data_IF_451281100896
#
_entry.id   IF_451281100896
#
_cell.length_a   1.000
_cell.length_b   1.000
_cell.length_c   1.000
_cell.angle_alpha   90.00
_cell.angle_beta   90.00
_cell.angle_gamma   90.00
#
_symmetry.space_group_name_H-M   'P 1'
#
loop_
_entity.id
_entity.type
_entity.pdbx_description
1 polymer ?
#
# COMPACT_ATOMS: atom_id res chain seq x y z
N UNK A 1 6.66 11.23 -27.92
CA UNK A 1 5.40 11.49 -27.21
C UNK A 1 4.85 9.62 -27.55
N UNK A 2 4.29 9.35 -26.97
CA UNK A 2 3.95 7.87 -26.76
C UNK A 2 2.70 7.62 -26.96
N UNK A 3 1.89 6.65 -27.41
CA UNK A 3 0.08 6.20 -27.20
C UNK A 3 0.71 5.04 -25.49
N UNK A 4 0.02 5.71 -25.15
CA UNK A 4 -0.38 4.75 -23.39
C UNK A 4 -1.18 3.66 -23.94
N UNK A 5 -1.74 2.47 -23.43
CA UNK A 5 -2.16 1.52 -23.61
C UNK A 5 -3.73 1.91 -22.97
N UNK A 6 -4.18 3.50 -22.57
CA UNK A 6 -5.76 3.64 -22.19
C UNK A 6 -6.04 4.34 -23.32
N UNK A 7 -5.50 4.48 -24.15
CA UNK A 7 -5.58 5.07 -25.77
C UNK A 7 -5.64 6.78 -25.46
N UNK A 8 -4.60 7.12 -24.32
CA UNK A 8 -4.21 8.38 -24.13
C UNK A 8 -3.01 8.85 -24.71
N UNK A 9 -2.29 10.11 -24.80
CA UNK A 9 -0.90 10.96 -25.17
C UNK A 9 -0.10 11.11 -24.05
N UNK A 10 0.94 10.23 -24.12
CA UNK A 10 2.37 10.32 -23.28
C UNK A 10 2.84 11.00 -23.93
N UNK A 11 3.08 12.56 -22.93
CA UNK A 11 4.49 13.28 -23.60
C UNK A 11 5.56 13.33 -22.14
N UNK A 12 6.36 13.14 -22.98
CA UNK A 12 7.67 13.47 -21.23
C UNK A 12 8.32 14.82 -22.02
N UNK A 13 7.92 14.91 -20.79
CA UNK A 13 9.05 16.64 -20.77
C UNK A 13 10.37 16.46 -19.35
N UNK A 14 10.74 16.74 -19.98
CA UNK A 14 12.91 16.61 -19.77
C UNK A 14 12.77 18.15 -18.90
N UNK A 15 12.85 18.35 -17.65
CA UNK A 15 12.48 19.80 -17.09
C UNK A 15 12.43 19.21 -15.72
N UNK A 16 13.20 20.68 -14.97
CA UNK A 16 12.47 20.84 -13.52
C UNK A 16 10.76 21.15 -13.50
N UNK A 17 10.37 20.94 -12.06
CA UNK A 17 9.15 20.67 -11.77
C UNK A 17 7.78 21.76 -12.31
N UNK A 18 8.69 22.88 -12.18
CA UNK A 18 8.63 24.17 -12.67
C UNK A 18 7.95 24.07 -14.37
N UNK A 19 8.96 24.02 -14.72
CA UNK A 19 9.09 24.35 -16.27
C UNK A 19 7.63 23.10 -16.96
N UNK A 20 7.28 22.41 -16.38
CA UNK A 20 6.54 21.08 -16.09
C UNK A 20 5.04 21.41 -15.97
N UNK A 21 5.07 22.11 -15.03
CA UNK A 21 3.77 23.14 -14.86
C UNK A 21 3.30 24.18 -15.67
N UNK A 22 4.46 25.21 -16.36
CA UNK A 22 4.22 25.71 -17.44
C UNK A 22 3.71 25.07 -18.66
N UNK A 23 4.79 24.12 -19.03
CA UNK A 23 4.44 23.10 -19.97
C UNK A 23 2.73 22.42 -20.14
N UNK A 24 2.19 22.26 -18.59
CA UNK A 24 0.98 21.57 -18.41
C UNK A 24 0.02 22.90 -18.62
N UNK A 25 0.08 24.04 -18.21
CA UNK A 25 -0.62 24.92 -18.41
C UNK A 25 -0.90 25.41 -20.14
N UNK A 26 0.28 24.87 -20.58
CA UNK A 26 0.47 25.56 -21.99
C UNK A 26 -0.60 24.58 -22.66
N UNK A 27 -0.24 23.06 -22.72
CA UNK A 27 -1.15 22.08 -23.18
C UNK A 27 -2.63 22.02 -22.53
N UNK A 28 -2.92 22.29 -21.57
CA UNK A 28 -4.30 22.93 -21.06
C UNK A 28 -4.76 23.74 -21.71
N UNK A 29 -4.19 24.68 -22.30
CA UNK A 29 -5.11 25.89 -23.37
C UNK A 29 -4.83 25.54 -24.53
N UNK A 30 -4.00 25.06 -24.88
CA UNK A 30 -4.45 24.42 -26.50
C UNK A 30 -5.28 22.91 -26.82
N UNK A 31 -5.44 22.11 -26.31
CA UNK A 31 -6.11 21.05 -25.47
C UNK A 31 -7.20 21.70 -24.87
N UNK A 32 -8.58 21.80 -25.68
CA UNK A 32 -9.59 22.35 -25.26
C UNK A 32 -10.60 21.20 -23.93
N UNK A 33 -11.14 22.11 -23.47
CA UNK A 33 -12.32 21.87 -22.11
C UNK A 33 -12.49 19.95 -21.96
N UNK A 34 -12.36 19.70 -22.82
CA UNK A 34 -12.94 18.17 -23.13
C UNK A 34 -11.01 16.75 -23.30
N UNK A 35 -10.32 17.76 -22.87
CA UNK A 35 -8.73 17.10 -22.81
C UNK A 35 -8.57 17.46 -21.38
N UNK A 36 -8.61 16.21 -20.29
CA UNK A 36 -7.81 16.29 -19.28
C UNK A 36 -6.33 15.58 -19.37
N UNK A 37 -5.57 17.36 -18.92
CA UNK A 37 -4.04 17.23 -18.53
C UNK A 37 -3.56 17.13 -17.55
N UNK A 38 -2.93 15.68 -17.25
CA UNK A 38 -2.87 15.30 -16.14
C UNK A 38 -1.29 15.21 -15.77
N UNK A 39 -0.53 15.17 -14.66
CA UNK A 39 1.06 14.89 -14.39
C UNK A 39 0.87 13.10 -14.50
N UNK A 40 1.52 12.73 -14.52
CA UNK A 40 1.97 11.32 -14.31
C UNK A 40 2.71 11.34 -12.68
N UNK A 41 2.06 11.70 -11.41
CA UNK A 41 2.97 11.57 -10.54
C UNK A 41 2.77 9.83 -10.13
N UNK A 42 3.38 9.32 -9.42
CA UNK A 42 3.88 7.92 -8.47
C UNK A 42 2.96 8.45 -7.44
N UNK A 43 2.03 7.51 -7.16
CA UNK A 43 0.67 7.86 -6.07
C UNK A 43 1.01 6.56 -5.25
N UNK A 44 0.72 6.77 -3.93
CA UNK A 44 0.94 6.22 -2.62
C UNK A 44 -0.18 6.03 -1.93
N UNK A 45 -1.02 5.00 -0.83
CA UNK A 45 -1.78 4.75 -0.43
C UNK A 45 -1.53 5.30 1.14
N UNK A 46 -2.74 6.05 1.76
CA UNK A 46 -2.57 6.63 3.21
C UNK A 46 -3.72 5.77 3.96
N UNK A 47 -3.65 5.46 5.30
CA UNK A 47 -4.38 5.27 6.06
C UNK A 47 -4.73 6.29 7.05
N UNK A 48 -5.59 6.94 7.00
CA UNK A 48 -6.25 7.95 8.17
C UNK A 48 -7.30 7.42 9.35
N UNK A 49 -6.96 7.48 10.67
CA UNK A 49 -7.17 6.75 11.44
C UNK A 49 -7.84 7.30 12.31
N UNK A 50 -8.84 7.07 13.40
CA UNK A 50 -9.29 8.00 14.69
C UNK A 50 -10.44 8.95 14.13
N UNK A 51 -11.07 8.82 13.21
CA UNK A 51 -11.97 9.69 12.46
C UNK A 51 -13.15 8.91 13.37
N UNK A 52 -13.79 10.52 13.68
CA UNK A 52 -14.95 10.02 14.26
C UNK A 52 -16.26 9.17 13.33
N UNK A 53 -17.41 9.20 14.16
CA UNK A 53 -18.37 8.49 13.63
C UNK A 53 -19.52 8.67 12.04
N UNK A 54 -19.21 10.64 12.48
CA UNK A 54 -19.61 11.26 12.16
C UNK A 54 -19.18 11.50 10.61
N UNK A 55 -17.94 11.67 10.47
CA UNK A 55 -17.13 11.96 9.52
C UNK A 55 -17.28 11.42 8.28
N UNK A 56 -17.40 12.70 6.93
CA UNK A 56 -18.11 12.25 5.53
C UNK A 56 -16.55 12.36 4.95
N UNK A 57 -16.45 11.72 3.67
CA UNK A 57 -15.33 11.66 2.76
C UNK A 57 -14.99 12.51 2.73
N UNK A 58 -15.94 13.52 1.60
CA UNK A 58 -15.80 15.14 1.50
C UNK A 58 -14.63 15.80 2.71
N UNK A 59 -15.22 15.68 3.46
CA UNK A 59 -14.19 16.71 5.15
C UNK A 59 -13.26 15.89 5.14
N UNK A 60 -12.93 15.06 5.08
CA UNK A 60 -11.53 14.22 4.93
C UNK A 60 -10.72 14.68 3.45
N UNK A 61 -11.22 15.13 2.76
CA UNK A 61 -10.52 15.65 0.98
C UNK A 61 -10.23 16.99 1.51
N UNK A 62 -11.22 17.60 1.79
CA UNK A 62 -10.72 19.21 2.08
C UNK A 62 -9.96 19.43 3.45
N UNK A 63 -9.83 18.32 4.69
CA UNK A 63 -8.95 18.42 5.77
C UNK A 63 -7.17 18.38 4.89
N UNK A 64 -7.04 17.34 4.21
CA UNK A 64 -6.14 17.42 3.57
C UNK A 64 -5.80 18.42 2.08
N UNK A 65 -6.26 19.07 1.63
CA UNK A 65 -6.33 19.64 0.93
C UNK A 65 -6.12 21.21 1.64
N UNK A 66 -6.74 21.37 2.40
CA UNK A 66 -6.19 22.32 3.63
C UNK A 66 -4.78 22.37 4.60
N UNK A 67 -4.61 20.53 4.37
CA UNK A 67 -3.22 21.02 5.03
C UNK A 67 -1.83 20.80 3.79
N UNK A 68 -1.86 20.56 2.83
CA UNK A 68 -1.08 20.63 1.68
C UNK A 68 -1.43 21.67 0.97
N UNK A 69 -2.39 22.36 0.67
CA UNK A 69 -2.67 22.78 -0.75
C UNK A 69 -2.99 22.63 -2.00
N UNK A 70 -3.26 21.52 -1.63
CA UNK A 70 -3.19 20.45 -3.21
C UNK A 70 -4.65 20.52 -3.83
N UNK A 71 -5.18 20.60 -4.90
CA UNK A 71 -6.13 20.39 -5.74
C UNK A 71 -7.34 19.31 -5.36
N UNK A 72 -8.36 19.27 -5.03
CA UNK A 72 -9.09 17.48 -4.56
C UNK A 72 -8.90 17.09 -5.78
N UNK A 73 -8.32 16.83 -6.88
CA UNK A 73 -9.20 16.52 -8.27
C UNK A 73 -7.47 15.47 -8.16
N UNK A 74 -6.95 15.40 -7.36
CA UNK A 74 -5.47 14.88 -7.45
C UNK A 74 -5.70 13.76 -6.54
N UNK A 75 -6.61 13.90 -5.25
CA UNK A 75 -6.92 13.43 -3.77
C UNK A 75 -7.64 11.90 -4.56
N UNK A 76 -7.75 10.82 -4.02
CA UNK A 76 -9.06 10.18 -4.37
C UNK A 76 -8.89 9.21 -2.80
N UNK A 77 -10.43 9.52 -2.30
CA UNK A 77 -10.97 8.42 -1.27
C UNK A 77 -11.12 6.91 -2.09
N UNK A 78 -10.66 6.14 -1.16
CA UNK A 78 -10.56 4.71 -1.90
C UNK A 78 -11.11 3.60 -1.14
N UNK A 79 -11.44 3.81 -0.05
CA UNK A 79 -12.94 3.55 0.84
C UNK A 79 -12.18 4.03 2.21
N UNK A 80 -13.66 3.62 3.04
CA UNK A 80 -13.85 4.26 4.08
C UNK A 80 -14.59 2.89 5.14
N UNK A 81 -13.99 2.73 6.10
CA UNK A 81 -14.16 1.36 6.99
C UNK A 81 -14.30 1.87 8.47
N UNK A 82 -15.79 1.55 8.91
CA UNK A 82 -16.06 1.37 10.97
C UNK A 82 -14.70 0.33 11.44
N UNK A 83 -13.75 0.94 12.35
CA UNK A 83 -13.29 -0.13 13.07
C UNK A 83 -14.53 -0.15 14.51
N UNK A 84 -13.84 -0.92 15.62
CA UNK A 84 -14.71 -1.62 16.71
C UNK A 84 -14.30 -0.27 17.20
N UNK A 85 -15.30 -0.06 18.18
CA UNK A 85 -15.37 1.63 19.11
C UNK A 85 -15.90 2.17 18.47
N UNK A 86 -16.59 2.08 17.55
CA UNK A 86 -17.30 3.84 16.71
C UNK A 86 -16.09 4.80 15.58
N UNK A 87 -14.95 4.23 16.15
CA UNK A 87 -13.84 5.52 15.06
C UNK A 87 -13.90 4.95 13.57
N UNK A 88 -13.79 5.11 12.74
CA UNK A 88 -13.59 5.05 11.45
C UNK A 88 -12.21 5.25 11.05
N UNK A 89 -12.07 4.70 9.59
CA UNK A 89 -10.24 4.76 9.11
C UNK A 89 -10.79 4.89 7.55
N UNK A 90 -10.20 5.86 6.88
CA UNK A 90 -10.29 6.40 5.37
C UNK A 90 -8.76 5.69 5.32
N UNK A 91 -9.23 5.22 4.00
CA UNK A 91 -7.75 5.15 2.89
C UNK A 91 -7.63 5.87 1.55
N UNK A 92 -6.85 6.71 1.33
CA UNK A 92 -7.03 7.48 0.47
C UNK A 92 -5.93 7.41 -0.31
N UNK A 93 -5.82 7.97 -1.29
CA UNK A 93 -4.51 7.68 -2.54
C UNK A 93 -4.01 8.96 -2.95
N UNK A 94 -3.14 9.50 -2.80
CA UNK A 94 -2.61 10.81 -3.30
C UNK A 94 -1.15 10.84 -3.68
N UNK A 95 -0.77 11.54 -4.62
CA UNK A 95 0.54 11.84 -4.60
C UNK A 95 1.63 12.07 -3.32
N UNK A 96 2.73 10.94 -4.11
CA UNK A 96 3.74 11.18 -2.82
C UNK A 96 4.22 12.55 -2.42
N UNK A 97 4.11 13.28 -2.88
CA UNK A 97 4.63 14.65 -2.55
C UNK A 97 3.58 14.79 -1.26
N UNK A 98 2.44 14.94 -1.34
CA UNK A 98 1.26 15.21 -0.32
C UNK A 98 1.32 14.39 0.36
N UNK A 99 1.89 13.15 0.08
CA UNK A 99 1.60 12.00 1.05
C UNK A 99 2.59 12.41 2.54
N UNK A 100 3.85 12.67 1.91
CA UNK A 100 5.18 12.80 2.87
C UNK A 100 4.75 13.62 3.80
N UNK A 101 4.46 14.87 3.06
CA UNK A 101 3.85 16.36 4.03
C UNK A 101 3.10 15.72 4.98
N UNK A 102 2.07 14.87 4.66
CA UNK A 102 1.02 14.39 5.88
C UNK A 102 1.61 13.44 6.60
N UNK A 103 2.37 12.48 6.42
CA UNK A 103 2.82 11.34 7.20
C UNK A 103 4.09 11.95 8.02
N UNK A 104 4.50 13.06 7.56
CA UNK A 104 5.85 13.88 8.46
C UNK A 104 4.97 14.54 9.53
N UNK A 105 3.74 14.95 8.96
CA UNK A 105 3.17 15.37 10.54
C UNK A 105 2.62 14.47 11.54
N UNK A 106 2.27 13.40 10.74
CA UNK A 106 1.67 12.07 11.41
C UNK A 106 0.29 12.12 11.99
N UNK A 107 -0.13 13.68 12.30
CA UNK A 107 -1.70 13.73 12.38
C UNK A 107 -2.27 14.57 11.40
N UNK A 108 -3.69 14.20 10.80
CA UNK A 108 -4.31 16.04 9.95
C UNK A 108 -5.79 15.79 11.54
N UNK A 109 -5.96 17.05 11.32
CA UNK A 109 -7.24 17.60 11.33
C UNK A 109 -8.26 17.30 10.49
N UNK A 110 -9.23 16.15 11.01
CA UNK A 110 -11.14 16.24 10.25
C UNK A 110 -11.90 16.79 11.17
N UNK A 111 -12.50 17.57 11.18
CA UNK A 111 -13.07 18.44 11.92
C UNK A 111 -12.54 19.41 12.75
N UNK A 112 -13.01 18.63 14.19
CA UNK A 112 -12.87 18.76 15.65
C UNK A 112 -12.00 17.65 16.04
N UNK A 113 -11.79 16.71 15.34
CA UNK A 113 -10.96 15.23 15.79
C UNK A 113 -9.30 15.99 14.84
N UNK A 114 -8.30 15.25 15.89
CA UNK A 114 -6.96 14.98 15.45
C UNK A 114 -6.92 13.70 14.85
N UNK A 115 -7.03 13.06 13.95
CA UNK A 115 -6.78 11.71 13.60
C UNK A 115 -5.20 11.06 13.04
N UNK A 116 -4.98 9.77 13.42
CA UNK A 116 -3.71 9.75 12.99
C UNK A 116 -3.31 9.10 11.20
N UNK A 117 -2.49 9.72 11.06
CA UNK A 117 -1.92 9.29 9.58
C UNK A 117 -0.93 8.29 9.42
N UNK A 118 -0.88 7.55 8.78
CA UNK A 118 0.46 6.45 8.68
C UNK A 118 0.39 6.11 7.11
N UNK A 119 0.98 5.61 6.68
CA UNK A 119 1.20 4.74 4.88
C UNK A 119 0.35 3.49 5.57
N UNK A 120 -0.10 3.31 4.37
CA UNK A 120 -0.62 2.24 4.03
C UNK A 120 0.47 0.68 4.06
N UNK A 121 1.24 0.39 4.81
CA UNK A 121 1.69 -1.02 4.17
C UNK A 121 0.73 -1.79 4.17
N UNK A 122 0.89 -1.77 2.40
CA UNK A 122 0.03 -3.45 1.55
C UNK A 122 1.25 -4.17 2.13
N UNK A 123 0.86 -4.95 3.30
CA UNK A 123 1.43 -6.61 4.10
C UNK A 123 1.21 -7.38 2.56
N UNK A 124 2.56 -7.52 1.41
CA UNK A 124 2.10 -8.27 0.50
C UNK A 124 2.74 -9.43 1.06
N UNK A 125 1.73 -10.31 0.85
CA UNK A 125 2.32 -11.53 1.52
C UNK A 125 3.10 -12.64 0.05
N UNK A 126 4.04 -12.71 0.02
CA UNK A 126 4.66 -13.70 -1.08
C UNK A 126 4.15 -14.85 -1.60
N UNK A 127 3.47 -14.48 -2.40
CA UNK A 127 3.17 -16.23 -2.75
C UNK A 127 4.03 -17.38 -3.18
N UNK A 128 5.15 -17.34 -2.91
CA UNK A 128 5.99 -18.11 -3.54
C UNK A 128 6.76 -18.68 -1.94
N UNK A 129 7.05 -18.03 -1.00
CA UNK A 129 7.85 -18.60 0.60
C UNK A 129 6.58 -18.00 1.51
N UNK A 130 5.44 -17.52 0.79
CA UNK A 130 4.17 -17.14 2.49
C UNK A 130 4.83 -16.08 3.41
N UNK A 131 5.74 -15.83 3.10
CA UNK A 131 6.42 -14.50 3.99
C UNK A 131 6.05 -13.46 3.62
N UNK A 132 6.03 -12.26 4.79
CA UNK A 132 5.48 -10.61 4.04
C UNK A 132 6.62 -9.60 4.00
N UNK A 133 6.32 -8.98 3.30
CA UNK A 133 7.25 -7.64 2.37
C UNK A 133 7.99 -7.53 1.08
N UNK A 134 7.58 -8.72 0.46
CA UNK A 134 8.54 -8.67 -0.79
C UNK A 134 7.13 -9.32 -1.78
N UNK A 135 7.78 -9.19 -2.71
CA UNK A 135 6.89 -10.02 -4.08
C UNK A 135 7.49 -11.80 -3.96
N UNK A 136 7.11 -11.92 -5.25
CA UNK A 136 7.12 -13.33 -5.78
C UNK A 136 8.47 -13.66 -7.12
N UNK A 137 8.74 -12.47 -7.55
CA UNK A 137 9.71 -11.96 -8.73
C UNK A 137 10.74 -12.05 -8.09
N UNK A 138 10.56 -11.60 -6.82
CA UNK A 138 12.28 -11.03 -6.23
C UNK A 138 12.19 -11.93 -4.89
N UNK A 139 11.58 -12.90 -5.12
CA UNK A 139 11.90 -13.84 -3.92
C UNK A 139 12.87 -14.92 -3.75
N UNK A 140 13.62 -14.96 -2.69
CA UNK A 140 15.16 -15.63 -2.77
C UNK A 140 14.60 -17.21 -1.54
N UNK A 141 13.60 -16.92 -1.13
CA UNK A 141 12.94 -17.79 -0.28
C UNK A 141 12.63 -19.19 -0.75
N UNK A 142 12.27 -20.00 0.15
CA UNK A 142 11.49 -21.23 -0.35
C UNK A 142 10.43 -21.44 -0.80
N UNK A 143 10.23 -22.11 -1.94
CA UNK A 143 8.84 -22.53 -2.62
C UNK A 143 7.84 -23.08 -1.68
N UNK A 144 7.03 -22.63 -1.65
CA UNK A 144 5.44 -22.98 -0.35
C UNK A 144 4.46 -23.03 -1.02
N UNK A 145 4.47 -22.44 -2.62
CA UNK A 145 3.18 -22.62 -3.60
C UNK A 145 2.03 -23.41 -2.68
N UNK A 146 2.77 -24.72 -2.42
CA UNK A 146 1.64 -25.71 -2.61
C UNK A 146 1.05 -25.95 -1.54
N UNK A 147 1.78 -25.55 -0.26
CA UNK A 147 1.49 -25.51 0.89
C UNK A 147 0.39 -23.98 1.44
N UNK A 148 -0.61 -24.99 2.27
CA UNK A 148 -1.52 -24.04 2.47
C UNK A 148 -1.21 -22.87 3.79
N UNK A 149 -1.75 -21.70 2.73
CA UNK A 149 -1.55 -20.51 3.27
C UNK A 149 -1.93 -19.63 4.99
N UNK A 150 -2.76 -20.41 5.19
CA UNK A 150 -2.97 -20.81 6.71
C UNK A 150 -1.98 -21.25 7.96
N UNK A 151 -1.64 -22.46 7.57
CA UNK A 151 -0.90 -23.43 8.60
C UNK A 151 0.19 -24.36 7.86
N UNK A 152 0.57 -23.92 6.49
CA UNK A 152 1.85 -24.48 6.14
C UNK A 152 1.69 -26.02 5.33
N UNK A 153 0.56 -26.57 5.86
CA UNK A 153 0.77 -27.91 5.27
C UNK A 153 0.03 -28.12 3.84
N UNK A 154 1.04 -29.43 2.99
CA UNK A 154 0.22 -29.58 1.80
C UNK A 154 -1.08 -29.87 1.57
N UNK A 155 -1.38 -30.46 0.14
CA UNK A 155 -3.01 -31.05 0.28
C UNK A 155 -4.32 -29.93 0.37
N UNK A 156 -3.93 -29.14 0.35
CA UNK A 156 -5.54 -28.28 1.11
C UNK A 156 -5.02 -26.53 0.79
N UNK A 157 -6.45 -25.93 0.28
CA UNK A 157 -6.36 -24.58 0.25
C UNK A 157 -6.68 -23.78 1.81
N UNK A 158 -6.16 -22.55 1.92
CA UNK A 158 -6.58 -21.87 3.18
C UNK A 158 -8.03 -21.53 3.46
N UNK A 159 -9.20 -21.92 2.13
CA UNK A 159 -10.34 -22.03 2.17
C UNK A 159 -10.93 -23.12 3.25
N UNK A 160 -9.91 -24.52 3.04
CA UNK A 160 -10.64 -25.52 3.24
C UNK A 160 -10.09 -26.22 4.85
N UNK A 161 -9.09 -25.11 5.06
CA UNK A 161 -8.47 -25.48 6.18
C UNK A 161 -9.19 -25.68 7.34
N UNK A 162 -8.93 -26.66 8.31
CA UNK A 162 -9.14 -26.99 9.38
C UNK A 162 -8.44 -27.27 10.38
N UNK A 163 -7.10 -26.48 10.69
CA UNK A 163 -6.15 -26.45 11.17
C UNK A 163 -6.42 -25.58 12.26
N UNK A 164 -6.21 -25.86 13.35
CA UNK A 164 -6.22 -24.91 14.79
C UNK A 164 -6.00 -23.47 14.83
N UNK A 165 -6.43 -22.75 15.37
CA UNK A 165 -5.62 -21.81 15.20
C UNK A 165 -3.94 -21.04 15.79
N UNK A 166 -3.64 -22.84 16.94
CA UNK A 166 -2.33 -22.59 17.54
C UNK A 166 -1.65 -23.26 16.58
N UNK A 167 -2.20 -24.05 15.45
CA UNK A 167 -1.12 -24.66 14.15
C UNK A 167 -0.68 -23.00 12.66
N UNK A 168 -2.05 -22.77 12.72
CA UNK A 168 -1.65 -21.61 11.96
C UNK A 168 -0.57 -20.38 12.64
N UNK A 169 -0.51 -20.31 14.10
CA UNK A 169 0.37 -19.34 15.04
C UNK A 169 1.59 -19.79 14.85
N UNK A 170 1.64 -21.03 15.01
CA UNK A 170 3.39 -21.40 15.41
C UNK A 170 3.67 -21.19 13.23
N UNK A 171 3.02 -21.59 12.44
CA UNK A 171 3.58 -21.25 11.17
C UNK A 171 3.93 -19.84 10.36
N UNK A 172 2.59 -19.02 11.56
CA UNK A 172 3.13 -17.47 11.36
C UNK A 172 4.31 -17.12 11.75
N UNK A 173 4.88 -17.70 13.02
CA UNK A 173 5.81 -17.61 13.74
C UNK A 173 7.14 -17.79 12.77
N UNK A 174 7.01 -18.91 12.27
CA UNK A 174 7.94 -19.65 11.20
C UNK A 174 8.13 -18.70 10.07
N UNK A 175 7.40 -17.91 9.60
CA UNK A 175 7.37 -17.16 8.46
C UNK A 175 7.74 -15.98 8.90
N UNK A 176 8.12 -15.33 10.28
CA UNK A 176 8.03 -14.06 10.54
C UNK A 176 9.77 -13.90 11.13
N UNK A 177 10.22 -15.35 11.77
CA UNK A 177 11.10 -15.28 11.44
C UNK A 177 12.33 -15.56 10.10
N UNK A 178 11.83 -15.73 8.94
CA UNK A 178 12.29 -16.08 7.94
C UNK A 178 12.69 -14.18 7.11
N UNK A 179 11.93 -13.30 8.09
CA UNK A 179 12.14 -11.45 7.61
C UNK A 179 13.09 -11.38 7.97
N UNK A 180 13.87 -12.19 9.35
CA UNK A 180 15.45 -11.34 9.80
C UNK A 180 16.62 -12.46 9.42
N UNK A 181 17.04 -12.63 7.46
CA UNK A 181 18.06 -12.44 7.37
C UNK A 181 18.90 -11.84 6.79
N UNK A 182 20.20 -10.99 7.19
CA UNK A 182 20.80 -9.87 6.50
C UNK A 182 21.60 -11.03 5.71
N UNK A 183 21.90 -10.49 4.41
CA UNK A 183 22.83 -10.64 3.56
C UNK A 183 24.07 -11.52 4.29
N UNK A 184 24.62 -12.75 3.78
CA UNK A 184 26.08 -13.26 3.84
C UNK A 184 26.37 -13.61 5.31
N UNK A 185 26.54 -14.91 5.40
CA UNK A 185 27.90 -15.19 6.70
C UNK A 185 27.56 -15.64 7.89
N UNK A 186 27.37 -16.65 8.48
CA UNK A 186 27.66 -16.96 9.58
C UNK A 186 27.01 -18.18 9.89
N UNK A 187 27.09 -19.72 9.68
CA UNK A 187 26.83 -20.65 10.39
C UNK A 187 26.92 -20.65 11.91
N UNK A 188 25.68 -20.67 12.42
CA UNK A 188 25.39 -21.73 14.19
C UNK A 188 23.98 -22.42 13.81
N UNK A 189 24.00 -23.60 14.20
CA UNK A 189 23.38 -25.03 14.38
C UNK A 189 22.14 -24.57 15.44
N UNK A 190 21.11 -23.92 15.26
CA UNK A 190 20.28 -23.89 16.60
C UNK A 190 18.65 -24.79 16.40
N UNK A 191 18.74 -25.69 16.51
CA UNK A 191 17.23 -26.31 16.81
C UNK A 191 16.54 -26.64 15.14
N UNK A 192 16.44 -27.72 13.98
CA UNK A 192 15.48 -27.67 13.54
C UNK A 192 13.97 -28.13 13.81
N UNK A 193 13.09 -26.72 13.49
CA UNK A 193 11.89 -26.81 13.60
C UNK A 193 11.38 -27.82 12.33
N UNK A 194 11.20 -28.54 11.65
CA UNK A 194 10.78 -29.28 10.96
C UNK A 194 9.67 -28.74 10.09
N UNK A 195 10.23 -27.89 8.73
CA UNK A 195 9.46 -27.20 7.73
C UNK A 195 8.69 -28.67 6.88
N UNK A 196 7.68 -28.49 7.77
CA UNK A 196 6.53 -29.45 7.24
C UNK A 196 6.19 -28.92 5.48
N UNK A 197 6.94 -28.10 5.13
CA UNK A 197 6.01 -28.11 3.76
C UNK A 197 7.91 -28.36 2.33
N UNK A 198 8.76 -29.50 3.27
CA UNK A 198 9.64 -29.83 2.31
C UNK A 198 8.83 -31.00 2.15
N UNK A 199 8.71 -30.74 0.10
CA UNK A 199 8.39 -32.28 -0.77
C UNK A 199 9.57 -33.64 -0.59
N UNK A 200 8.95 -34.73 0.41
CA UNK A 200 10.22 -35.73 0.06
C UNK A 200 10.85 -36.51 -1.68
#
# INVERSE_FOLDING_TARGET
>A
MRQAKSGGLLIEVRGNPEEVSAVRAEIARSAGAEIGVRTLQQRELVEIRDLDQWSDGPEVLEAITSATGCDPSTIRLVRMRKRFGGAQLALVSAPKEVTQVIVSQGRLRVGMVSCSVRHCDAKVRCFKCLAYGHEAKSCQGPDRTECCRRCGETGHKAANCSATDQAANVFAEVLQASKSMPSAGSYRSSGATEDKCTPK
#
